data_IF_794854558539
#
_entry.id   IF_794854558539
#
_cell.length_a   1.000
_cell.length_b   1.000
_cell.length_c   1.000
_cell.angle_alpha   90.00
_cell.angle_beta   90.00
_cell.angle_gamma   90.00
#
_symmetry.space_group_name_H-M   'P 1'
#
loop_
_entity.id
_entity.type
_entity.pdbx_description
1 polymer ?
#
# COMPACT_ATOMS: atom_id res chain seq x y z
N UNK A 1 19.53 -62.83 34.83
CA UNK A 1 18.19 -62.23 35.68
C UNK A 1 18.80 -60.99 36.51
N UNK A 2 19.18 -59.34 36.18
CA UNK A 2 19.92 -58.58 36.96
C UNK A 2 19.26 -57.64 37.89
N UNK A 3 20.02 -57.43 38.64
CA UNK A 3 20.53 -56.97 40.04
C UNK A 3 20.00 -55.41 39.52
N UNK A 4 19.04 -54.65 39.90
CA UNK A 4 19.10 -53.60 39.66
C UNK A 4 19.35 -52.97 41.05
N UNK A 5 20.45 -51.99 40.68
CA UNK A 5 21.51 -50.95 41.25
C UNK A 5 20.42 -49.63 41.58
N UNK A 6 20.50 -49.49 42.54
CA UNK A 6 19.25 -48.12 42.55
C UNK A 6 20.52 -47.06 43.31
N UNK A 7 21.28 -46.69 41.98
CA UNK A 7 21.64 -45.00 42.53
C UNK A 7 21.25 -43.93 43.84
N UNK A 8 21.98 -43.48 44.46
CA UNK A 8 21.12 -42.82 45.76
C UNK A 8 21.50 -41.11 44.99
N UNK A 9 19.73 -40.62 45.35
CA UNK A 9 19.61 -39.09 45.51
C UNK A 9 21.08 -38.37 46.03
N UNK A 10 21.57 -37.33 45.47
CA UNK A 10 22.34 -36.64 46.43
C UNK A 10 21.69 -35.11 46.80
N UNK A 11 20.93 -35.13 47.67
CA UNK A 11 20.60 -33.87 48.29
C UNK A 11 21.41 -32.91 48.76
N UNK A 12 21.97 -31.40 48.22
CA UNK A 12 22.55 -30.55 48.68
C UNK A 12 21.51 -29.46 49.01
N UNK A 13 21.43 -28.74 50.69
CA UNK A 13 20.26 -28.34 50.57
C UNK A 13 18.93 -28.25 50.24
N UNK A 14 18.51 -29.48 50.20
CA UNK A 14 16.85 -29.39 50.37
C UNK A 14 16.22 -29.17 49.12
N UNK A 15 16.99 -28.87 48.10
CA UNK A 15 15.93 -28.62 46.86
C UNK A 15 16.30 -29.62 45.49
N UNK A 16 15.47 -30.66 45.60
CA UNK A 16 15.39 -31.51 44.70
C UNK A 16 16.20 -31.27 43.43
N UNK A 17 17.39 -31.62 43.34
CA UNK A 17 17.65 -31.63 41.77
C UNK A 17 17.04 -32.70 40.90
N UNK A 18 16.08 -31.91 40.00
CA UNK A 18 15.88 -32.67 39.07
C UNK A 18 16.90 -33.40 37.72
N UNK A 19 16.89 -34.66 37.74
CA UNK A 19 17.82 -35.05 37.00
C UNK A 19 17.41 -34.80 35.45
N UNK A 20 18.51 -35.61 34.46
CA UNK A 20 18.98 -34.61 33.28
C UNK A 20 18.08 -35.29 32.69
N UNK A 21 16.77 -33.98 32.39
CA UNK A 21 15.38 -34.03 31.95
C UNK A 21 16.52 -34.45 30.47
N UNK A 22 15.63 -35.67 29.93
CA UNK A 22 15.90 -35.83 27.95
C UNK A 22 15.28 -34.62 27.43
N UNK A 23 16.20 -33.73 27.54
CA UNK A 23 15.54 -32.80 26.98
C UNK A 23 15.20 -32.93 25.37
N UNK A 24 13.92 -33.16 25.19
CA UNK A 24 13.67 -33.12 23.54
C UNK A 24 13.79 -31.90 22.80
N UNK A 25 14.09 -32.21 21.48
CA UNK A 25 14.81 -31.54 20.52
C UNK A 25 13.65 -29.95 20.91
N UNK A 26 14.00 -28.90 21.50
CA UNK A 26 13.40 -27.39 21.61
C UNK A 26 14.26 -26.73 20.36
N UNK A 27 13.85 -26.61 19.44
CA UNK A 27 14.41 -25.45 18.71
C UNK A 27 14.82 -23.82 19.13
N UNK A 28 14.06 -23.75 20.12
CA UNK A 28 14.78 -22.46 20.78
C UNK A 28 15.43 -22.79 22.18
N UNK A 29 16.39 -24.15 22.48
CA UNK A 29 17.13 -24.55 23.43
C UNK A 29 18.39 -23.60 22.68
N UNK A 30 19.18 -22.49 22.87
CA UNK A 30 20.43 -21.83 22.54
C UNK A 30 21.05 -22.76 23.21
N UNK A 31 20.57 -23.30 24.34
CA UNK A 31 22.38 -23.88 25.69
C UNK A 31 22.60 -25.10 24.59
N UNK A 32 22.10 -25.86 24.23
CA UNK A 32 22.46 -26.71 23.30
C UNK A 32 22.65 -26.60 22.14
N UNK A 33 22.47 -25.93 21.51
CA UNK A 33 22.54 -24.73 19.72
C UNK A 33 23.80 -24.42 19.77
N UNK A 34 24.15 -23.97 20.56
CA UNK A 34 25.55 -23.28 20.89
C UNK A 34 26.41 -23.37 21.95
N UNK A 35 27.50 -23.97 22.22
CA UNK A 35 28.36 -24.27 23.83
C UNK A 35 28.60 -23.36 24.22
N UNK A 36 28.78 -23.63 25.85
CA UNK A 36 29.18 -22.67 26.61
C UNK A 36 30.77 -21.76 26.14
N UNK A 37 30.77 -20.06 26.33
CA UNK A 37 32.23 -19.69 26.31
C UNK A 37 32.73 -19.92 27.43
N UNK A 38 34.20 -19.66 27.10
CA UNK A 38 34.85 -19.78 28.33
C UNK A 38 34.75 -18.81 29.13
N UNK A 39 34.72 -18.87 30.72
CA UNK A 39 34.99 -17.87 31.57
C UNK A 39 35.56 -16.92 30.94
N UNK A 40 35.11 -15.20 30.96
CA UNK A 40 35.46 -14.11 31.23
C UNK A 40 35.54 -13.64 29.13
N UNK A 41 35.51 -14.96 28.27
CA UNK A 41 34.88 -14.81 26.92
C UNK A 41 33.17 -14.23 26.49
N UNK A 42 32.33 -14.62 27.14
CA UNK A 42 30.80 -14.46 26.89
C UNK A 42 30.49 -13.42 25.99
N UNK A 43 31.61 -11.66 25.99
CA UNK A 43 31.34 -10.69 25.28
C UNK A 43 32.33 -10.82 23.98
N UNK A 44 32.69 -11.56 24.08
CA UNK A 44 34.34 -12.12 22.64
C UNK A 44 33.62 -11.79 21.20
N UNK A 45 34.36 -11.59 20.41
CA UNK A 45 33.93 -11.22 18.90
C UNK A 45 32.93 -12.65 18.49
N UNK A 46 32.87 -13.73 19.10
CA UNK A 46 32.44 -15.20 18.28
C UNK A 46 31.52 -15.86 19.81
N UNK A 47 31.25 -14.87 20.60
CA UNK A 47 30.47 -15.37 21.98
C UNK A 47 29.17 -15.86 21.51
N UNK A 48 28.87 -16.64 22.44
CA UNK A 48 27.37 -17.10 22.43
C UNK A 48 26.21 -16.03 21.99
N UNK A 49 26.20 -14.82 22.96
CA UNK A 49 25.52 -14.18 23.09
C UNK A 49 24.87 -13.73 22.01
N UNK A 50 26.07 -13.00 21.03
CA UNK A 50 26.23 -12.88 19.36
C UNK A 50 25.49 -13.81 18.24
N UNK A 51 25.51 -15.03 18.94
CA UNK A 51 24.62 -16.04 18.19
C UNK A 51 23.34 -16.37 17.82
N UNK A 52 23.12 -16.03 18.99
CA UNK A 52 21.96 -16.32 19.95
C UNK A 52 20.80 -15.15 19.52
N UNK A 53 21.79 -14.06 19.57
CA UNK A 53 21.11 -12.55 18.79
C UNK A 53 21.16 -12.34 17.59
N UNK A 54 21.76 -13.08 16.74
CA UNK A 54 21.48 -12.89 15.32
C UNK A 54 20.70 -13.75 15.09
N UNK A 55 20.72 -14.88 15.59
CA UNK A 55 19.26 -15.70 15.24
C UNK A 55 17.67 -15.61 15.42
N UNK A 56 17.67 -14.52 16.61
CA UNK A 56 16.58 -14.76 17.40
C UNK A 56 16.25 -13.23 16.42
N UNK A 57 16.99 -12.15 15.90
CA UNK A 57 16.67 -11.31 14.93
C UNK A 57 16.56 -11.57 13.50
N UNK A 58 17.50 -12.65 12.82
CA UNK A 58 17.17 -13.22 11.85
C UNK A 58 15.72 -13.32 11.91
N UNK A 59 15.00 -14.52 12.43
CA UNK A 59 13.84 -14.88 12.69
C UNK A 59 12.82 -14.07 12.57
N UNK A 60 13.00 -12.85 13.15
CA UNK A 60 12.28 -11.98 13.48
C UNK A 60 11.92 -10.82 12.24
N UNK A 61 13.28 -10.37 11.49
CA UNK A 61 13.60 -9.82 10.54
C UNK A 61 13.16 -10.52 9.29
N UNK A 62 13.44 -12.10 9.33
CA UNK A 62 12.29 -12.36 8.03
C UNK A 62 10.98 -12.41 8.04
N UNK A 63 10.17 -12.60 9.06
CA UNK A 63 8.59 -12.44 9.08
C UNK A 63 8.46 -10.71 8.92
N UNK A 64 9.21 -9.78 9.18
CA UNK A 64 8.76 -8.48 9.83
C UNK A 64 8.83 -8.08 7.88
N UNK A 65 9.86 -8.82 7.37
CA UNK A 65 10.08 -8.27 6.00
C UNK A 65 9.23 -8.77 4.92
N UNK A 66 9.35 -9.97 4.75
CA UNK A 66 8.20 -11.07 4.51
C UNK A 66 7.10 -10.67 4.46
N UNK A 67 6.28 -10.01 5.37
CA UNK A 67 4.75 -9.48 5.04
C UNK A 67 5.27 -8.01 4.58
N UNK A 68 5.93 -7.15 4.75
CA UNK A 68 6.27 -5.96 4.13
C UNK A 68 6.34 -6.10 2.50
N UNK A 69 7.31 -7.07 2.29
CA UNK A 69 7.50 -7.36 0.42
C UNK A 69 6.01 -8.00 -0.03
N UNK A 70 5.38 -8.75 1.04
CA UNK A 70 4.27 -9.77 0.40
C UNK A 70 3.20 -8.02 0.07
N UNK A 71 3.28 -7.45 0.91
CA UNK A 71 1.61 -6.54 1.13
C UNK A 71 2.20 -5.48 -0.36
N UNK A 72 3.65 -4.91 -0.66
CA UNK A 72 4.34 -4.32 -1.42
C UNK A 72 3.80 -5.02 -2.66
N UNK A 73 4.38 -6.37 -3.00
CA UNK A 73 3.68 -7.29 -4.60
C UNK A 73 2.57 -6.72 -4.87
N UNK A 74 1.88 -7.19 -3.78
CA UNK A 74 -0.04 -6.75 -3.89
C UNK A 74 -0.22 -5.51 -4.82
N UNK A 75 -0.06 -4.53 -3.75
CA UNK A 75 -0.19 -3.43 -3.77
C UNK A 75 0.51 -2.69 -5.21
N UNK A 76 1.94 -3.53 -5.83
CA UNK A 76 2.08 -2.69 -6.97
C UNK A 76 1.50 -3.40 -8.31
N UNK A 77 0.80 -4.80 -8.47
CA UNK A 77 0.14 -5.67 -9.07
C UNK A 77 -1.18 -4.37 -9.15
N UNK A 78 -1.77 -4.20 -8.10
CA UNK A 78 -3.21 -3.52 -8.17
C UNK A 78 -2.93 -1.88 -8.64
N UNK A 79 -1.87 -1.53 -8.51
CA UNK A 79 -1.44 0.09 -9.30
C UNK A 79 -1.25 0.14 -10.20
N UNK A 80 -0.62 -1.42 -10.89
CA UNK A 80 -0.12 -1.11 -12.11
C UNK A 80 -1.88 -1.81 -13.20
N UNK A 81 -2.13 -2.31 -12.54
CA UNK A 81 -3.88 -2.79 -13.13
C UNK A 81 -4.67 -1.71 -13.24
N UNK A 82 -5.05 -0.79 -11.91
CA UNK A 82 -5.47 0.16 -12.16
C UNK A 82 -5.32 1.23 -12.81
N UNK A 83 -3.93 1.99 -12.75
CA UNK A 83 -3.38 2.75 -13.49
C UNK A 83 -3.75 2.62 -15.22
N UNK A 84 -3.40 1.54 -15.34
CA UNK A 84 -4.13 1.42 -16.84
C UNK A 84 -5.49 1.20 -16.97
N UNK A 85 -6.83 0.75 -16.07
CA UNK A 85 -7.97 1.31 -15.65
C UNK A 85 -8.24 2.53 -16.57
N UNK A 86 -7.74 3.39 -15.45
CA UNK A 86 -7.63 5.39 -15.29
C UNK A 86 -7.15 5.64 -16.77
N UNK A 87 -5.94 5.22 -17.01
CA UNK A 87 -5.57 5.30 -18.43
C UNK A 87 -6.37 5.25 -19.59
N UNK A 88 -7.44 4.53 -19.80
CA UNK A 88 -8.32 4.62 -20.73
C UNK A 88 -9.83 5.28 -20.53
N UNK A 89 -10.02 5.46 -19.49
CA UNK A 89 -10.73 6.51 -18.95
C UNK A 89 -10.51 7.90 -19.62
N UNK A 90 -9.00 8.56 -19.17
CA UNK A 90 -8.30 9.47 -19.41
C UNK A 90 -7.49 9.61 -20.96
N UNK A 91 -7.52 9.02 -21.53
CA UNK A 91 -7.35 8.90 -23.34
C UNK A 91 -8.92 9.13 -23.68
N UNK A 92 -10.02 8.63 -23.33
CA UNK A 92 -11.40 8.72 -23.79
C UNK A 92 -12.04 10.55 -23.74
N UNK A 93 -11.26 10.69 -22.50
CA UNK A 93 -12.14 11.93 -21.73
C UNK A 93 -11.07 13.52 -21.71
N UNK A 94 -9.66 13.02 -22.12
CA UNK A 94 -8.91 14.26 -22.65
C UNK A 94 -8.96 14.90 -24.20
N UNK A 95 -9.78 13.59 -25.10
CA UNK A 95 -10.39 14.63 -26.11
C UNK A 95 -11.54 15.59 -25.57
N UNK A 96 -11.87 15.76 -25.01
CA UNK A 96 -13.14 16.02 -24.55
C UNK A 96 -12.86 17.63 -24.07
N UNK A 97 -11.48 18.06 -23.78
CA UNK A 97 -10.78 18.87 -23.63
C UNK A 97 -10.23 19.98 -25.15
N UNK A 98 -10.64 19.35 -26.16
CA UNK A 98 -9.91 19.77 -27.20
C UNK A 98 -10.85 20.48 -28.37
N UNK A 99 -10.62 21.05 -29.07
CA UNK A 99 -11.93 21.30 -29.99
C UNK A 99 -12.27 19.72 -30.47
N UNK A 100 -13.86 19.71 -30.85
CA UNK A 100 -14.61 18.68 -31.72
C UNK A 100 -14.43 19.12 -32.92
N UNK A 101 -13.59 18.93 -33.96
CA UNK A 101 -13.70 19.88 -34.92
C UNK A 101 -15.05 18.55 -35.96
N UNK A 102 -15.30 17.27 -35.28
CA UNK A 102 -16.57 16.45 -35.95
C UNK A 102 -17.77 17.36 -35.37
N UNK A 103 -17.99 18.07 -34.71
CA UNK A 103 -19.04 18.37 -33.74
C UNK A 103 -19.09 20.31 -34.71
N UNK A 104 -18.22 20.88 -34.35
CA UNK A 104 -17.68 21.99 -35.27
C UNK A 104 -18.45 21.76 -36.86
N UNK A 105 -17.87 20.46 -37.48
CA UNK A 105 -18.43 20.35 -39.07
C UNK A 105 -19.98 19.82 -38.92
N UNK A 106 -20.31 19.22 -38.00
CA UNK A 106 -21.97 18.92 -37.83
C UNK A 106 -22.36 19.86 -37.78
N UNK A 107 -22.16 21.11 -37.19
CA UNK A 107 -23.16 22.21 -37.03
C UNK A 107 -22.57 22.96 -37.98
N UNK A 108 -21.80 23.59 -38.96
CA UNK A 108 -21.60 23.72 -40.19
C UNK A 108 -22.50 23.58 -41.05
N UNK A 109 -22.53 21.90 -41.09
CA UNK A 109 -23.33 21.25 -41.88
C UNK A 109 -25.07 21.11 -42.29
N UNK A 110 -25.42 21.50 -40.68
CA UNK A 110 -26.62 21.81 -40.30
C UNK A 110 -26.73 23.00 -40.84
N UNK A 111 -26.04 24.19 -40.61
CA UNK A 111 -26.29 25.45 -40.99
C UNK A 111 -26.45 25.66 -42.15
N UNK A 112 -25.45 24.83 -43.17
CA UNK A 112 -25.82 24.75 -44.64
C UNK A 112 -27.20 24.55 -45.12
N UNK A 113 -27.48 23.28 -44.57
CA UNK A 113 -28.77 22.81 -45.27
C UNK A 113 -29.78 23.12 -44.69
N UNK A 114 -30.25 24.31 -43.63
CA UNK A 114 -31.22 25.38 -43.05
C UNK A 114 -31.16 26.12 -43.84
N UNK A 115 -29.99 26.70 -44.57
CA UNK A 115 -29.63 27.60 -45.46
C UNK A 115 -30.35 27.45 -47.28
N UNK A 116 -30.13 26.36 -47.22
CA UNK A 116 -30.55 26.00 -48.65
C UNK A 116 -31.94 25.43 -48.51
N UNK A 117 -32.67 24.65 -47.47
CA UNK A 117 -34.03 25.11 -46.96
C UNK A 117 -34.64 26.14 -47.23
N UNK A 118 -34.36 26.85 -46.43
CA UNK A 118 -34.71 28.31 -46.40
C UNK A 118 -35.15 29.55 -48.18
N UNK A 119 -33.87 29.02 -48.36
CA UNK A 119 -33.41 29.38 -50.18
C UNK A 119 -35.04 28.79 -50.92
N UNK A 120 -34.95 27.19 -50.83
CA UNK A 120 -35.81 27.03 -51.45
C UNK A 120 -37.37 26.99 -51.17
N UNK A 121 -37.96 27.30 -49.66
CA UNK A 121 -39.11 27.73 -49.26
C UNK A 121 -39.08 29.77 -49.00
N UNK A 122 -38.35 30.29 -50.21
CA UNK A 122 -38.37 31.66 -50.55
C UNK A 122 -38.64 32.79 -49.20
N UNK A 123 -38.24 32.45 -47.82
CA UNK A 123 -37.17 32.76 -46.84
C UNK A 123 -36.17 33.28 -46.85
N UNK A 124 -36.26 34.66 -46.00
CA UNK A 124 -34.94 35.61 -46.24
C UNK A 124 -33.64 34.68 -45.27
N UNK A 125 -32.30 34.64 -46.17
CA UNK A 125 -31.32 33.66 -45.32
C UNK A 125 -31.10 34.31 -43.57
N UNK A 126 -31.09 35.56 -43.56
CA UNK A 126 -30.89 36.22 -41.98
C UNK A 126 -32.27 35.67 -41.05
N UNK A 127 -33.07 35.10 -41.58
CA UNK A 127 -33.97 34.69 -40.82
C UNK A 127 -33.70 33.14 -39.97
N UNK A 128 -32.38 32.65 -40.80
CA UNK A 128 -31.69 31.12 -40.62
C UNK A 128 -30.92 31.10 -39.35
N UNK A 129 -30.87 30.81 -38.05
CA UNK A 129 -30.17 30.59 -36.98
C UNK A 129 -28.36 30.29 -37.24
N UNK A 130 -28.22 31.50 -37.63
CA UNK A 130 -25.99 31.36 -37.27
C UNK A 130 -25.80 30.19 -36.18
N UNK A 131 -24.90 29.36 -36.77
CA UNK A 131 -23.93 28.66 -36.06
C UNK A 131 -23.44 28.95 -34.53
N UNK A 132 -23.94 28.67 -33.56
CA UNK A 132 -22.69 29.14 -32.05
C UNK A 132 -20.91 28.78 -32.22
N UNK A 133 -21.04 28.00 -33.24
CA UNK A 133 -19.40 27.30 -33.12
C UNK A 133 -18.78 27.97 -34.57
N UNK A 134 -17.35 28.79 -34.56
CA UNK A 134 -17.04 28.49 -35.35
C UNK A 134 -15.58 28.02 -35.23
N UNK A 135 -14.80 27.75 -36.45
CA UNK A 135 -13.45 27.72 -36.74
C UNK A 135 -12.71 28.38 -35.68
N UNK A 136 -12.75 29.56 -35.55
CA UNK A 136 -11.85 30.66 -34.61
C UNK A 136 -12.61 30.89 -33.42
N UNK A 137 -13.82 30.23 -32.64
CA UNK A 137 -14.15 30.53 -31.61
C UNK A 137 -13.28 30.20 -30.56
N UNK A 138 -12.85 30.62 -29.23
CA UNK A 138 -11.78 30.38 -27.92
C UNK A 138 -12.61 29.09 -27.67
N UNK A 139 -11.91 28.11 -27.95
CA UNK A 139 -12.78 26.92 -27.29
C UNK A 139 -12.16 26.99 -25.43
N UNK A 140 -13.44 26.75 -24.73
CA UNK A 140 -13.22 26.51 -23.72
C UNK A 140 -13.84 25.45 -23.05
N UNK A 141 -13.28 24.60 -22.39
CA UNK A 141 -13.57 23.40 -21.88
C UNK A 141 -14.96 23.37 -20.85
N UNK A 142 -15.97 22.60 -20.70
CA UNK A 142 -17.19 22.89 -19.86
C UNK A 142 -15.91 22.56 -18.41
N UNK A 143 -16.62 23.53 -17.21
CA UNK A 143 -16.02 22.81 -15.96
C UNK A 143 -16.90 21.59 -15.42
N UNK A 144 -17.63 20.67 -16.13
CA UNK A 144 -17.68 19.46 -15.60
C UNK A 144 -16.38 18.22 -16.58
N UNK A 145 -16.50 18.94 -17.86
CA UNK A 145 -15.06 18.47 -18.32
C UNK A 145 -13.36 18.49 -17.70
N UNK A 146 -13.10 19.61 -17.43
CA UNK A 146 -12.24 19.81 -16.81
C UNK A 146 -12.00 19.08 -15.54
N UNK A 147 -13.23 19.14 -14.44
CA UNK A 147 -13.37 18.59 -13.29
C UNK A 147 -13.10 16.92 -13.24
N UNK A 148 -13.52 16.22 -14.40
CA UNK A 148 -13.72 14.94 -14.33
C UNK A 148 -11.90 14.80 -14.98
N UNK A 149 -11.79 15.28 -15.97
CA UNK A 149 -10.19 15.18 -16.30
C UNK A 149 -9.35 15.19 -15.09
N UNK A 150 -9.62 16.23 -14.30
CA UNK A 150 -8.66 16.87 -13.56
C UNK A 150 -8.45 15.66 -12.45
N UNK A 151 -9.72 15.11 -11.91
CA UNK A 151 -10.21 13.69 -10.75
C UNK A 151 -9.80 12.89 -11.57
N UNK A 152 -9.41 12.18 -12.89
CA UNK A 152 -8.62 11.61 -13.47
C UNK A 152 -7.27 11.30 -13.22
N UNK A 153 -7.07 12.44 -13.70
CA UNK A 153 -5.24 12.90 -13.71
C UNK A 153 -5.10 13.07 -12.55
N UNK A 154 -5.67 13.53 -11.08
CA UNK A 154 -4.70 13.12 -10.09
C UNK A 154 -4.76 11.98 -9.48
N UNK A 155 -6.10 11.06 -9.47
CA UNK A 155 -5.71 9.60 -9.23
C UNK A 155 -5.27 8.73 -9.56
N UNK A 156 -4.63 8.79 -11.08
CA UNK A 156 -3.22 8.35 -11.96
C UNK A 156 -1.89 8.98 -11.48
N UNK A 157 -2.34 9.95 -10.76
CA UNK A 157 -0.45 10.54 -10.43
C UNK A 157 -0.78 10.00 -8.83
N UNK A 158 -1.24 9.53 -8.27
CA UNK A 158 -1.42 9.07 -6.76
C UNK A 158 -1.18 7.78 -7.19
N UNK A 159 -1.82 6.64 -8.02
CA UNK A 159 -1.19 5.69 -8.36
C UNK A 159 0.37 5.22 -8.70
N UNK A 160 0.68 5.76 -10.03
CA UNK A 160 2.22 5.69 -10.14
C UNK A 160 2.83 6.14 -9.00
N UNK A 161 2.68 7.38 -8.16
CA UNK A 161 3.54 7.83 -6.91
C UNK A 161 3.53 6.44 -6.02
N UNK A 162 2.13 5.69 -5.73
CA UNK A 162 2.28 4.51 -4.84
C UNK A 162 3.23 3.41 -4.92
N UNK A 163 3.04 3.22 -7.00
CA UNK A 163 3.87 2.09 -7.44
C UNK A 163 4.91 2.45 -7.33
N UNK A 164 5.73 3.59 -7.60
CA UNK A 164 7.32 4.26 -7.26
C UNK A 164 7.61 4.20 -5.81
N UNK A 165 6.81 4.17 -4.85
CA UNK A 165 7.42 4.13 -3.51
C UNK A 165 7.23 3.00 -3.16
N UNK A 166 6.59 2.33 -3.77
CA UNK A 166 6.34 0.51 -3.56
C UNK A 166 7.81 -0.41 -3.77
N UNK A 167 8.23 0.08 -4.98
CA UNK A 167 9.49 0.26 -5.78
C UNK A 167 10.48 0.29 -4.94
N UNK A 168 10.46 1.62 -4.45
CA UNK A 168 11.99 1.79 -3.45
C UNK A 168 11.96 1.67 -2.10
N UNK A 169 10.54 0.84 -1.77
CA UNK A 169 10.49 0.12 -0.38
C UNK A 169 11.68 -0.94 -0.97
N UNK A 170 10.89 -1.63 -1.72
CA UNK A 170 11.90 -3.37 -2.07
C UNK A 170 13.00 -2.78 -2.09
N UNK A 171 13.43 -1.73 -2.60
CA UNK A 171 15.14 -1.75 -2.57
C UNK A 171 15.69 -1.63 -0.94
N UNK A 172 14.76 -0.80 -0.62
CA UNK A 172 15.25 -0.34 1.12
C UNK A 172 15.41 -1.80 1.51
N UNK A 173 14.55 -2.01 1.70
CA UNK A 173 14.65 -4.01 2.16
C UNK A 173 15.28 -5.11 1.60
N UNK A 174 15.59 -4.81 0.28
CA UNK A 174 16.97 -5.77 -0.15
C UNK A 174 18.07 -4.98 0.54
N UNK A 175 18.66 -4.06 0.52
CA UNK A 175 19.85 -3.15 0.65
C UNK A 175 19.65 -3.54 2.55
N UNK A 176 18.78 -3.54 3.20
CA UNK A 176 18.84 -4.15 4.49
C UNK A 176 18.87 -5.84 5.02
N UNK A 177 18.50 -6.50 4.18
CA UNK A 177 18.79 -7.82 4.06
C UNK A 177 20.33 -8.30 3.83
N UNK A 178 21.09 -7.26 2.88
CA UNK A 178 22.43 -7.67 2.34
C UNK A 178 23.22 -7.93 3.83
N UNK A 179 23.43 -9.21 3.91
CA UNK A 179 24.48 -9.81 4.69
C UNK A 179 25.52 -9.11 4.92
N UNK A 180 25.78 -8.71 6.18
CA UNK A 180 27.40 -8.06 6.79
C UNK A 180 28.34 -8.82 6.78
N UNK A 181 29.58 -9.03 5.82
CA UNK A 181 30.94 -9.44 6.42
C UNK A 181 31.41 -9.08 7.35
N UNK A 182 31.71 -9.98 8.87
CA UNK A 182 32.82 -10.16 9.74
C UNK A 182 32.32 -10.87 10.59
N UNK A 183 32.76 -10.96 11.99
CA UNK A 183 32.60 -11.63 13.22
C UNK A 183 30.95 -11.03 13.62
N UNK A 184 30.11 -12.10 14.10
CA UNK A 184 28.75 -12.46 14.75
C UNK A 184 28.79 -11.08 15.16
N UNK A 185 29.60 -10.50 16.15
CA UNK A 185 29.43 -8.97 16.67
C UNK A 185 29.61 -7.79 16.18
N UNK A 186 30.39 -8.29 15.08
CA UNK A 186 30.03 -6.84 13.73
C UNK A 186 28.63 -6.83 13.40
N UNK A 187 28.37 -8.01 12.84
CA UNK A 187 27.22 -8.43 11.97
C UNK A 187 25.67 -7.64 13.38
N UNK A 188 25.98 -7.98 14.24
CA UNK A 188 25.17 -7.70 15.31
C UNK A 188 24.61 -6.02 15.32
N UNK A 189 26.07 -5.30 15.57
CA UNK A 189 26.24 -3.91 15.38
C UNK A 189 25.55 -3.19 13.93
N UNK A 190 26.33 -4.19 13.16
CA UNK A 190 25.62 -3.71 11.65
C UNK A 190 24.09 -3.54 11.22
N UNK A 191 23.72 -4.67 12.15
CA UNK A 191 22.37 -4.92 11.80
C UNK A 191 21.45 -4.10 12.96
N UNK A 192 21.62 -3.80 14.00
CA UNK A 192 21.51 -3.06 14.60
C UNK A 192 21.27 -1.54 14.34
N UNK A 193 22.30 -1.13 13.75
CA UNK A 193 22.43 0.39 13.27
C UNK A 193 21.47 0.62 12.38
N UNK A 194 21.51 -0.69 11.39
CA UNK A 194 19.92 -0.44 9.85
C UNK A 194 19.01 -0.73 10.47
N UNK A 195 18.37 -1.11 11.41
CA UNK A 195 17.06 -1.73 12.45
C UNK A 195 16.73 0.29 13.07
N UNK A 196 17.67 0.46 14.08
CA UNK A 196 17.51 2.24 14.24
C UNK A 196 17.23 2.96 13.37
N UNK A 197 18.28 2.88 11.79
CA UNK A 197 18.10 3.60 10.80
C UNK A 197 16.77 3.67 10.68
N UNK A 198 15.68 2.68 9.73
CA UNK A 198 14.49 2.25 9.53
C UNK A 198 13.50 2.64 10.35
N UNK A 199 13.40 2.68 11.71
CA UNK A 199 12.76 2.96 12.56
C UNK A 199 12.86 4.44 12.64
N UNK A 200 14.11 5.43 12.69
CA UNK A 200 14.16 6.86 13.07
C UNK A 200 13.75 7.82 11.51
N UNK A 201 13.58 6.75 10.18
CA UNK A 201 13.36 7.39 9.12
C UNK A 201 11.38 6.57 8.89
N UNK A 202 11.02 6.38 10.27
CA UNK A 202 9.80 5.73 9.57
C UNK A 202 9.46 4.65 8.37
N UNK A 203 10.14 4.10 7.70
CA UNK A 203 9.92 2.94 6.88
C UNK A 203 9.05 2.43 7.00
N UNK A 204 8.40 1.72 8.39
CA UNK A 204 7.24 1.02 8.17
C UNK A 204 5.62 2.31 8.31
N UNK A 205 6.14 3.41 8.58
CA UNK A 205 5.03 4.31 8.41
C UNK A 205 4.84 4.34 7.12
N UNK A 206 5.82 4.65 5.89
CA UNK A 206 6.06 5.15 4.68
C UNK A 206 4.88 3.60 3.89
N UNK A 207 5.23 2.87 4.82
CA UNK A 207 5.11 0.86 4.02
C UNK A 207 3.53 0.95 4.55
N UNK A 208 3.16 1.60 5.72
CA UNK A 208 1.97 1.65 5.95
C UNK A 208 0.72 2.47 5.59
N UNK A 209 1.72 3.40 4.72
CA UNK A 209 0.77 4.47 4.20
C UNK A 209 -0.04 4.20 2.76
N UNK A 210 1.15 3.36 2.01
CA UNK A 210 0.79 3.04 0.79
C UNK A 210 -0.65 2.87 0.55
N UNK A 211 -1.28 1.63 1.14
CA UNK A 211 -2.49 1.12 0.54
C UNK A 211 -3.23 2.59 0.84
N UNK A 212 -3.17 3.12 1.90
CA UNK A 212 -4.18 4.55 1.82
C UNK A 212 -3.97 5.40 0.66
N UNK A 213 -3.40 6.09 0.04
CA UNK A 213 -2.48 6.56 -1.05
C UNK A 213 -3.32 5.88 -2.16
N UNK A 214 -2.78 4.46 -2.25
CA UNK A 214 -3.75 4.14 -3.22
C UNK A 214 -5.51 3.57 -3.39
N UNK A 215 -6.00 4.04 -2.34
CA UNK A 215 -7.10 3.79 -2.19
C UNK A 215 -7.92 4.98 -2.12
N UNK A 216 -7.24 5.96 -1.76
CA UNK A 216 -7.16 7.69 -2.33
C UNK A 216 -7.59 7.59 -3.73
N UNK A 217 -6.30 7.24 -3.75
CA UNK A 217 -6.54 7.21 -5.93
C UNK A 217 -7.48 6.39 -6.62
N UNK A 218 -8.31 5.11 -5.64
CA UNK A 218 -9.39 4.91 -6.36
C UNK A 218 -10.63 5.23 -6.19
N UNK A 219 -10.83 5.89 -4.70
CA UNK A 219 -11.72 7.02 -4.40
C UNK A 219 -12.25 8.52 -5.52
N UNK A 220 -10.89 8.49 -6.00
CA UNK A 220 -11.42 9.73 -6.78
C UNK A 220 -11.01 9.18 -7.44
N UNK A 221 -10.65 8.43 -8.62
CA UNK A 221 -11.43 7.92 -9.92
C UNK A 221 -13.07 7.62 -10.07
N UNK A 222 -13.34 6.85 -8.74
CA UNK A 222 -15.05 6.37 -8.79
C UNK A 222 -15.83 7.60 -8.49
N UNK A 223 -15.62 8.70 -7.86
CA UNK A 223 -16.12 10.09 -7.74
C UNK A 223 -16.52 10.12 -9.12
N UNK A 224 -14.90 10.68 -9.93
CA UNK A 224 -15.23 10.85 -11.18
C UNK A 224 -15.91 9.98 -12.38
N UNK A 225 -16.14 8.56 -11.79
CA UNK A 225 -16.69 7.92 -12.52
C UNK A 225 -18.32 8.30 -12.46
N UNK A 226 -18.89 8.70 -11.07
CA UNK A 226 -20.24 8.79 -10.97
C UNK A 226 -20.36 10.32 -11.89
N UNK A 227 -19.62 11.04 -11.47
CA UNK A 227 -20.35 13.18 -12.40
C UNK A 227 -19.79 12.28 -13.56
N UNK A 228 -18.99 11.87 -14.11
CA UNK A 228 -19.11 11.37 -15.95
C UNK A 228 -20.53 10.42 -16.53
N UNK A 229 -21.13 9.53 -15.33
CA UNK A 229 -21.87 8.88 -15.80
C UNK A 229 -23.18 9.36 -15.29
N UNK A 230 -23.37 10.78 -14.58
CA UNK A 230 -24.37 11.42 -14.11
C UNK A 230 -25.74 12.17 -15.82
N UNK A 231 -24.69 12.69 -16.58
CA UNK A 231 -25.18 13.65 -17.96
C UNK A 231 -25.53 11.97 -19.00
N UNK A 232 -25.14 11.11 -18.77
CA UNK A 232 -25.03 10.04 -19.67
C UNK A 232 -26.25 9.50 -19.68
N UNK A 233 -26.53 8.75 -18.19
CA UNK A 233 -27.71 7.98 -17.80
C UNK A 233 -27.66 8.01 -16.45
N UNK A 234 -28.64 8.91 -15.72
CA UNK A 234 -29.11 8.69 -14.23
C UNK A 234 -29.23 7.71 -13.45
N UNK A 235 -29.36 6.36 -14.20
CA UNK A 235 -29.93 5.49 -13.36
C UNK A 235 -28.65 4.30 -13.13
N UNK A 236 -27.90 3.94 -14.15
CA UNK A 236 -26.30 3.76 -13.97
C UNK A 236 -25.56 4.62 -12.81
N UNK A 237 -25.31 5.91 -13.35
CA UNK A 237 -25.06 6.75 -11.96
C UNK A 237 -25.11 6.44 -10.58
N UNK A 238 -26.46 6.62 -10.43
CA UNK A 238 -27.11 6.02 -8.93
C UNK A 238 -26.67 4.72 -8.25
N UNK A 239 -27.09 3.67 -9.41
CA UNK A 239 -26.19 2.40 -8.83
C UNK A 239 -25.04 2.39 -8.77
N UNK A 240 -23.99 2.62 -9.57
CA UNK A 240 -22.43 2.53 -8.88
C UNK A 240 -22.33 3.66 -8.16
N UNK A 241 -22.46 4.81 -7.83
CA UNK A 241 -22.93 5.70 -7.34
C UNK A 241 -23.03 5.13 -5.33
N UNK A 242 -24.13 4.53 -5.62
CA UNK A 242 -24.65 3.41 -4.18
C UNK A 242 -23.49 2.53 -3.93
N UNK A 243 -23.02 1.53 -4.96
CA UNK A 243 -22.40 0.31 -4.51
C UNK A 243 -20.75 1.27 -4.64
N UNK A 244 -20.41 2.26 -5.08
CA UNK A 244 -19.18 2.62 -4.22
C UNK A 244 -19.11 3.67 -3.04
N UNK A 245 -20.71 4.21 -2.66
CA UNK A 245 -20.44 4.96 -1.26
C UNK A 245 -20.42 3.44 -0.19
N UNK A 246 -21.35 2.63 -0.32
CA UNK A 246 -21.33 1.24 0.42
C UNK A 246 -20.11 1.02 1.05
N UNK A 247 -19.03 0.61 -0.63
CA UNK A 247 -17.75 0.34 -0.07
C UNK A 247 -16.79 0.82 0.45
N UNK A 248 -16.78 1.66 0.13
CA UNK A 248 -15.98 3.31 1.20
C UNK A 248 -16.33 3.11 2.15
N UNK A 249 -17.65 3.11 2.55
CA UNK A 249 -18.07 3.18 4.15
C UNK A 249 -18.06 2.22 4.87
N UNK A 250 -18.16 0.68 4.17
CA UNK A 250 -17.13 -0.54 5.04
C UNK A 250 -16.10 -0.40 5.04
N UNK A 251 -15.23 0.05 3.53
CA UNK A 251 -13.97 0.08 4.41
C UNK A 251 -13.15 1.25 5.51
N UNK A 252 -14.05 2.11 5.25
CA UNK A 252 -13.59 3.66 6.41
C UNK A 252 -14.14 3.14 7.86
N UNK A 253 -15.09 2.44 7.91
CA UNK A 253 -15.24 1.57 9.35
C UNK A 253 -14.42 0.59 10.10
N UNK A 254 -14.04 -0.38 9.08
CA UNK A 254 -13.17 -0.96 9.03
C UNK A 254 -11.90 -0.93 9.37
N UNK A 255 -11.32 0.27 9.12
CA UNK A 255 -10.09 1.26 9.19
C UNK A 255 -10.42 2.06 10.65
N UNK A 256 -11.59 2.23 10.76
CA UNK A 256 -11.51 3.54 12.09
C UNK A 256 -12.48 2.56 13.11
N UNK A 257 -12.78 1.39 13.23
CA UNK A 257 -13.14 0.55 14.21
C UNK A 257 -12.26 0.13 15.27
N UNK A 258 -10.74 -0.34 14.40
CA UNK A 258 -9.81 -1.07 15.93
C UNK A 258 -9.26 0.52 16.56
N UNK A 259 -9.68 1.62 16.04
CA UNK A 259 -9.03 2.64 16.99
C UNK A 259 -10.56 2.77 18.70
N UNK A 260 -11.90 2.27 18.62
CA UNK A 260 -12.70 2.65 19.10
C UNK A 260 -12.53 1.26 20.29
N UNK A 261 -12.39 -0.39 19.24
CA UNK A 261 -12.83 -1.38 20.00
C UNK A 261 -11.45 -2.32 19.77
N UNK A 262 -10.10 -1.87 20.75
CA UNK A 262 -9.07 -3.17 20.95
C UNK A 262 -9.07 -4.09 20.70
N UNK A 263 -10.31 -4.64 21.06
CA UNK A 263 -10.81 -6.37 21.04
C UNK A 263 -11.11 -6.66 19.20
N UNK A 264 -11.11 -5.61 18.18
CA UNK A 264 -11.65 -6.40 16.77
C UNK A 264 -10.38 -7.11 16.48
N UNK A 265 -10.45 -8.18 15.58
CA UNK A 265 -9.16 -8.88 15.13
C UNK A 265 -8.67 -7.77 13.04
N UNK A 266 -9.55 -7.02 13.42
CA UNK A 266 -9.43 -5.55 12.92
C UNK A 266 -7.99 -5.18 12.73
N UNK A 267 -6.38 -5.80 12.71
CA UNK A 267 -5.38 -5.57 12.72
C UNK A 267 -5.13 -4.04 11.80
N UNK A 268 -5.09 -2.78 11.65
CA UNK A 268 -4.33 -1.97 10.53
C UNK A 268 -3.18 -1.90 11.20
N UNK A 269 -2.44 -1.24 10.10
CA UNK A 269 -1.34 -0.42 10.29
C UNK A 269 -0.77 0.78 11.11
N UNK A 270 -1.80 1.18 11.22
CA UNK A 270 -2.14 2.26 12.65
C UNK A 270 -1.93 1.94 14.24
N UNK A 271 -3.23 0.41 14.23
CA UNK A 271 -3.07 0.34 15.70
C UNK A 271 -1.46 -0.84 15.90
N UNK A 272 -0.70 -1.27 15.09
CA UNK A 272 0.58 -1.54 14.52
C UNK A 272 1.26 -0.45 15.28
N UNK A 273 1.33 0.38 14.60
CA UNK A 273 2.27 1.69 15.08
C UNK A 273 1.49 2.24 16.62
N UNK A 274 0.72 2.00 16.92
CA UNK A 274 0.10 2.41 18.38
C UNK A 274 0.91 1.54 19.19
N UNK A 275 0.90 0.27 19.13
CA UNK A 275 1.39 -0.47 20.01
C UNK A 275 2.71 -0.71 20.73
N UNK A 276 3.82 -0.65 19.00
CA UNK A 276 4.71 -0.43 19.17
C UNK A 276 5.25 0.58 19.87
N UNK A 277 4.39 1.90 19.62
CA UNK A 277 5.00 3.33 20.28
C UNK A 277 4.65 2.88 22.25
N UNK A 278 4.08 1.77 22.59
CA UNK A 278 3.48 1.52 24.04
C UNK A 278 4.29 0.69 24.22
N UNK A 279 5.58 0.05 23.67
CA UNK A 279 6.07 -1.10 24.45
C UNK A 279 7.43 -0.66 24.39
N UNK A 280 7.69 0.61 23.95
CA UNK A 280 8.88 1.31 24.23
C UNK A 280 8.85 1.45 25.85
N UNK A 281 10.04 1.06 26.41
CA UNK A 281 9.74 1.50 27.71
C UNK A 281 10.64 2.36 28.11
N UNK A 282 10.03 3.39 28.64
CA UNK A 282 10.57 4.70 28.99
C UNK A 282 12.06 4.08 29.87
N UNK A 283 13.08 4.75 29.69
CA UNK A 283 14.36 4.77 30.12
C UNK A 283 14.51 5.36 31.56
#
# INVERSE_FOLDING_TARGET
MSSIDTVPTRHFFGIPQRGPQVRGNDPLDYEQKFPEDERYQELGFFARVWRTYLEECGAFDIQLLEGWRDGVDVLLVFAGLFSAVVTTFVVQTSQNLQVNYGQVTATLLFELIDIQRAAANGSLVNDVPHSNLTPFSDFHPTISDSLINGLWFTSLSFSLATALFAVLTKQWIHQYTAVPSGTPRDKCYVRQFRYMGLEQWGVGFIIGLLPFLLSASLGIFLVGLVLFLVPLQRVIASIVGTITFATFAIYFISNVLPIWFPSCPYKTPLSDAQEASSQVPRC
#
